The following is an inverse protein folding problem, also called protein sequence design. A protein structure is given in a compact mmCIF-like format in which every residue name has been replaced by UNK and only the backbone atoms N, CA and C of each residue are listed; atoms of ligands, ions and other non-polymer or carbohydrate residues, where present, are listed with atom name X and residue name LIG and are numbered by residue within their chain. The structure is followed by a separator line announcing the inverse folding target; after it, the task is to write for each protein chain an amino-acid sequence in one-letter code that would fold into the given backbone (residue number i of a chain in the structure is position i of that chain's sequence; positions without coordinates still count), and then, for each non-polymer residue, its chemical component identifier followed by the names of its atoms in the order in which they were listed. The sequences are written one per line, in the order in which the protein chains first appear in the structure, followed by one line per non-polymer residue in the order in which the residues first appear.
data_IF_230690290286
#
_entry.id   IF_230690290286
#
_cell.length_a   1.000
_cell.length_b   1.000
_cell.length_c   1.000
_cell.angle_alpha   90.00
_cell.angle_beta   90.00
_cell.angle_gamma   90.00
#
_symmetry.space_group_name_H-M   'P 1'
#
loop_
_entity.id
_entity.type
_entity.pdbx_description
1 polymer ?
#
# COMPACT_ATOMS: atom_id res chain seq x y z
N UNK A 1 13.78 -15.74 -10.95
CA UNK A 1 13.50 -15.77 -9.49
C UNK A 1 14.21 -15.26 -8.69
N UNK A 2 13.78 -14.34 -7.80
CA UNK A 2 13.94 -13.32 -6.94
C UNK A 2 14.59 -14.04 -5.87
N UNK A 3 15.46 -13.72 -5.75
CA UNK A 3 16.76 -14.17 -4.03
C UNK A 3 16.11 -13.70 -2.66
N UNK A 4 16.01 -14.35 -2.03
CA UNK A 4 15.79 -14.16 -0.58
C UNK A 4 16.37 -13.23 0.06
N UNK A 5 17.56 -12.64 -0.29
CA UNK A 5 18.49 -11.66 0.15
C UNK A 5 17.42 -10.07 -0.47
N UNK A 6 16.69 -10.54 -1.73
CA UNK A 6 15.97 -9.28 -2.63
C UNK A 6 14.84 -8.69 -1.75
N UNK A 7 13.63 -10.02 -1.62
CA UNK A 7 13.11 -9.63 -0.91
C UNK A 7 13.09 -9.42 0.73
N UNK A 8 14.03 -9.65 1.24
CA UNK A 8 14.27 -8.97 2.60
C UNK A 8 14.93 -7.33 2.47
N UNK A 9 15.26 -7.15 1.78
CA UNK A 9 15.74 -5.34 1.18
C UNK A 9 14.68 -4.66 0.63
N UNK A 10 14.02 -5.22 0.05
CA UNK A 10 12.13 -4.68 -0.32
C UNK A 10 11.33 -4.56 1.27
N UNK A 11 11.39 -5.57 1.99
CA UNK A 11 10.69 -5.06 3.13
C UNK A 11 11.73 -4.57 4.23
N UNK A 12 12.91 -4.63 3.84
CA UNK A 12 13.51 -3.38 4.90
C UNK A 12 13.18 -1.95 4.74
N UNK A 13 13.23 -1.79 3.03
CA UNK A 13 12.85 -0.12 2.89
C UNK A 13 11.33 -0.33 2.85
N UNK A 14 10.83 -1.07 2.96
CA UNK A 14 9.25 -0.81 3.27
C UNK A 14 8.67 -1.06 4.72
N UNK A 15 9.36 -1.80 5.67
CA UNK A 15 9.80 -1.14 7.06
C UNK A 15 9.70 0.03 7.46
N UNK A 16 11.57 0.78 6.95
CA UNK A 16 11.87 2.30 7.37
C UNK A 16 10.44 3.14 6.80
N UNK A 17 10.15 2.76 5.36
CA UNK A 17 8.61 3.50 5.17
C UNK A 17 7.41 3.73 6.37
N UNK A 18 7.44 2.89 6.75
CA UNK A 18 5.90 2.37 7.44
C UNK A 18 6.71 3.09 8.78
N UNK A 19 7.65 2.92 9.56
CA UNK A 19 8.39 3.77 10.74
C UNK A 19 8.03 5.20 10.78
N UNK A 20 8.78 6.11 10.05
CA UNK A 20 8.67 7.38 9.79
C UNK A 20 7.23 7.79 9.35
N UNK A 21 6.23 6.98 8.92
CA UNK A 21 4.61 7.29 8.57
C UNK A 21 3.67 6.50 10.22
N UNK A 22 4.73 6.10 10.92
CA UNK A 22 3.68 5.43 12.32
C UNK A 22 2.58 4.23 11.71
N UNK A 23 2.68 3.85 10.82
CA UNK A 23 1.73 2.79 10.38
C UNK A 23 1.53 1.30 10.68
N UNK A 24 2.77 1.35 11.57
CA UNK A 24 2.28 0.03 12.04
C UNK A 24 3.79 0.05 13.18
N UNK A 25 2.90 -0.73 14.01
CA UNK A 25 3.44 -0.91 15.54
C UNK A 25 4.76 -2.32 15.60
N UNK A 26 5.79 -2.05 16.65
CA UNK A 26 6.91 -2.88 16.81
C UNK A 26 5.74 -4.84 17.28
N UNK A 27 5.31 -4.19 17.55
CA UNK A 27 4.14 -5.87 17.80
C UNK A 27 3.60 -6.35 16.56
N UNK A 28 3.07 -5.84 15.75
CA UNK A 28 3.01 -6.37 14.57
C UNK A 28 3.72 -6.84 13.66
N UNK A 29 5.30 -6.04 13.37
CA UNK A 29 6.19 -6.31 12.85
C UNK A 29 6.96 -8.44 13.39
N UNK A 30 6.67 -8.36 14.58
CA UNK A 30 6.73 -10.07 15.15
C UNK A 30 6.13 -10.84 14.51
N UNK A 31 4.56 -10.50 14.44
CA UNK A 31 3.73 -11.31 13.76
C UNK A 31 3.85 -11.19 12.23
N UNK A 32 4.56 -10.73 11.32
CA UNK A 32 4.54 -10.97 9.76
C UNK A 32 6.19 -11.46 9.60
N UNK A 33 7.16 -11.32 10.64
CA UNK A 33 8.44 -12.11 10.36
C UNK A 33 8.06 -13.51 11.05
N UNK A 34 7.42 -14.05 11.75
CA UNK A 34 7.09 -15.43 12.09
C UNK A 34 6.10 -16.17 11.25
N UNK A 35 5.23 -15.47 10.41
CA UNK A 35 4.29 -15.98 9.32
C UNK A 35 4.80 -16.12 8.00
N UNK A 36 6.14 -15.74 7.60
CA UNK A 36 7.05 -16.31 6.50
C UNK A 36 8.19 -16.80 7.23
N UNK A 37 8.61 -17.48 8.89
CA UNK A 37 9.86 -18.24 8.58
C UNK A 37 8.77 -19.83 8.57
N UNK A 38 7.95 -19.86 8.65
CA UNK A 38 6.99 -21.34 8.18
C UNK A 38 6.94 -21.58 7.00
N UNK A 39 7.04 -20.91 5.53
CA UNK A 39 6.61 -20.65 4.73
C UNK A 39 7.39 -21.74 3.75
N UNK A 40 8.44 -22.19 3.99
CA UNK A 40 9.77 -22.75 3.83
C UNK A 40 9.93 -24.61 4.39
N UNK A 41 9.14 -25.26 4.70
CA UNK A 41 9.05 -26.64 4.93
C UNK A 41 7.81 -27.28 4.27
N UNK A 42 8.10 -28.49 3.37
CA UNK A 42 7.41 -29.30 3.00
C UNK A 42 6.68 -29.99 4.19
N UNK A 43 5.58 -30.17 4.37
CA UNK A 43 5.25 -31.09 5.57
C UNK A 43 5.79 -32.48 5.72
N UNK A 44 5.95 -32.40 7.20
CA UNK A 44 5.32 -33.58 7.99
C UNK A 44 5.58 -33.42 9.40
N UNK A 45 4.34 -34.07 9.98
CA UNK A 45 3.89 -33.89 11.63
C UNK A 45 3.54 -32.73 12.69
N UNK A 46 2.31 -33.29 13.08
CA UNK A 46 1.91 -32.57 14.70
C UNK A 46 1.50 -31.01 14.38
N UNK A 47 0.13 -31.09 14.72
CA UNK A 47 -0.64 -30.12 15.09
C UNK A 47 0.00 -29.04 16.02
N UNK A 48 -0.05 -27.39 16.03
CA UNK A 48 0.44 -26.69 16.64
C UNK A 48 -0.60 -26.01 18.00
N UNK A 49 -1.12 -26.24 19.20
CA UNK A 49 -1.43 -25.78 20.32
C UNK A 49 -1.70 -23.92 20.08
N UNK A 50 -2.65 -23.85 19.77
CA UNK A 50 -2.96 -22.47 19.35
C UNK A 50 -3.68 -21.87 20.80
N UNK A 51 -4.03 -22.66 21.84
CA UNK A 51 -4.87 -22.52 23.28
C UNK A 51 -3.87 -21.69 24.23
N UNK A 52 -2.56 -21.28 24.05
CA UNK A 52 -1.91 -20.62 24.54
C UNK A 52 -1.36 -19.15 24.84
N UNK A 53 -1.82 -18.62 23.96
CA UNK A 53 -1.44 -16.95 23.87
C UNK A 53 -2.46 -15.88 23.98
N UNK A 54 -3.86 -16.46 24.35
CA UNK A 54 -5.29 -15.41 24.68
C UNK A 54 -4.90 -15.43 26.20
N UNK A 55 -4.33 -15.82 27.08
CA UNK A 55 -4.54 -16.12 28.44
C UNK A 55 -3.10 -15.16 29.42
N UNK A 56 -2.81 -14.19 28.10
CA UNK A 56 -1.31 -13.18 29.29
C UNK A 56 -2.10 -11.37 29.44
N UNK A 57 -3.07 -11.44 29.42
CA UNK A 57 -3.38 -10.15 29.93
C UNK A 57 -4.32 -10.04 31.29
N UNK A 58 -3.12 -9.31 32.18
CA UNK A 58 -2.58 -9.67 33.47
C UNK A 58 -4.14 -8.78 34.45
N UNK A 59 -4.95 -9.69 35.60
CA UNK A 59 -6.01 -8.91 35.90
C UNK A 59 -5.76 -8.35 36.94
N UNK A 60 -5.21 -6.62 37.52
CA UNK A 60 -5.28 -5.41 38.61
C UNK A 60 -5.70 -4.21 38.03
N UNK A 61 -6.85 -4.36 37.99
CA UNK A 61 -7.30 -3.26 38.24
C UNK A 61 -8.97 -2.92 38.89
N UNK A 62 -9.26 -3.70 40.19
CA UNK A 62 -10.33 -3.64 40.14
C UNK A 62 -10.40 -2.30 40.92
N UNK A 63 -11.50 -0.98 40.90
CA UNK A 63 -11.91 0.27 41.78
C UNK A 63 -13.57 -0.18 42.15
N UNK A 64 -14.22 -0.65 43.53
CA UNK A 64 -15.03 -0.60 43.85
C UNK A 64 -15.83 0.75 44.26
N UNK A 65 -17.40 0.40 44.08
CA UNK A 65 -18.41 0.90 43.69
C UNK A 65 -19.14 2.13 44.51
N UNK A 66 -18.92 3.42 44.78
CA UNK A 66 -19.92 4.19 45.41
C UNK A 66 -20.10 5.88 45.08
N UNK A 67 -21.19 5.87 44.27
CA UNK A 67 -21.84 7.22 43.83
C UNK A 67 -21.31 8.67 43.89
N UNK A 68 -21.92 9.34 42.60
CA UNK A 68 -21.93 10.65 42.24
C UNK A 68 -21.02 11.02 41.10
N UNK A 69 -21.43 11.58 40.40
CA UNK A 69 -21.23 13.02 39.23
C UNK A 69 -20.22 12.32 38.45
N UNK A 70 -20.50 11.75 37.08
CA UNK A 70 -19.52 10.84 36.43
C UNK A 70 -18.54 11.23 35.17
N UNK A 71 -17.84 12.73 35.40
CA UNK A 71 -17.55 12.85 33.89
C UNK A 71 -16.70 11.64 33.45
N UNK A 72 -16.35 10.23 33.84
CA UNK A 72 -15.99 9.01 33.47
C UNK A 72 -16.99 8.30 32.76
N UNK A 73 -18.00 8.82 32.61
CA UNK A 73 -19.07 7.76 31.95
C UNK A 73 -19.23 8.77 30.20
N UNK A 74 -18.74 9.58 29.91
CA UNK A 74 -18.31 10.20 29.31
C UNK A 74 -17.05 9.66 28.82
N UNK A 75 -16.07 9.49 29.10
CA UNK A 75 -14.53 8.92 28.88
C UNK A 75 -14.73 7.43 28.60
N UNK A 76 -15.50 6.73 29.25
CA UNK A 76 -16.25 5.25 28.93
C UNK A 76 -16.70 5.43 27.90
N UNK A 77 -17.67 6.24 27.94
CA UNK A 77 -18.48 5.99 26.56
C UNK A 77 -17.65 6.27 25.17
N UNK A 78 -16.72 7.05 25.03
CA UNK A 78 -15.79 7.37 23.83
C UNK A 78 -14.66 5.99 23.67
N UNK A 79 -14.65 5.55 25.20
CA UNK A 79 -13.47 4.20 25.16
C UNK A 79 -14.56 3.08 24.37
N UNK A 80 -15.93 2.57 24.84
CA UNK A 80 -16.65 1.45 24.84
C UNK A 80 -16.62 1.28 23.31
N UNK A 81 -16.34 2.22 21.83
CA UNK A 81 -16.82 1.87 20.68
C UNK A 81 -15.63 1.21 20.40
N UNK A 82 -14.50 1.28 20.71
CA UNK A 82 -13.55 0.71 19.79
C UNK A 82 -12.86 -0.65 20.41
N UNK A 83 -13.88 -0.87 22.01
CA UNK A 83 -13.72 -2.56 22.23
C UNK A 83 -14.92 -3.59 21.42
N UNK A 84 -15.48 -2.55 20.77
CA UNK A 84 -16.99 -2.91 19.88
C UNK A 84 -15.92 -3.21 18.29
N UNK A 85 -15.14 -3.66 17.73
CA UNK A 85 -14.35 -3.58 16.44
C UNK A 85 -13.78 -5.00 17.15
N UNK A 86 -12.99 -5.88 17.83
CA UNK A 86 -13.01 -6.72 18.37
C UNK A 86 -13.93 -8.11 18.04
N UNK A 87 -15.01 -7.51 19.23
CA UNK A 87 -15.57 -8.51 19.05
C UNK A 87 -16.90 -8.25 17.75
N UNK A 88 -17.06 -7.17 17.13
CA UNK A 88 -17.91 -7.76 15.59
C UNK A 88 -17.14 -8.54 15.04
N UNK A 89 -15.83 -8.30 14.70
CA UNK A 89 -14.72 -8.89 13.93
C UNK A 89 -14.89 -10.39 14.21
N UNK A 90 -14.30 -11.10 15.98
CA UNK A 90 -14.68 -12.28 16.14
C UNK A 90 -16.40 -13.21 15.89
N UNK A 91 -16.85 -12.30 16.50
CA UNK A 91 -18.36 -12.30 15.83
C UNK A 91 -18.48 -13.23 14.43
N UNK A 92 -18.09 -11.90 13.14
CA UNK A 92 -18.02 -12.39 11.65
C UNK A 92 -17.27 -13.28 11.49
N UNK A 93 -16.09 -13.64 11.81
CA UNK A 93 -15.46 -14.79 11.78
C UNK A 93 -15.75 -16.26 12.17
N UNK A 94 -16.23 -16.46 13.41
CA UNK A 94 -17.00 -17.77 13.92
C UNK A 94 -18.59 -17.86 13.29
N UNK A 95 -19.53 -16.55 13.22
CA UNK A 95 -20.33 -16.98 12.87
C UNK A 95 -20.70 -17.71 11.13
N UNK A 96 -21.42 -18.94 11.74
CA UNK A 96 -22.15 -20.01 11.16
C UNK A 96 -23.07 -19.47 9.63
N UNK A 97 -23.97 -18.41 9.82
CA UNK A 97 -24.64 -17.87 8.83
C UNK A 97 -23.82 -16.52 8.04
N UNK A 98 -24.17 -17.01 6.45
CA UNK A 98 -23.46 -15.62 5.58
C UNK A 98 -24.00 -14.16 6.04
N UNK A 99 -25.17 -14.18 6.07
CA UNK A 99 -26.10 -12.89 6.08
C UNK A 99 -25.84 -12.01 7.45
N UNK A 100 -25.63 -12.76 8.34
CA UNK A 100 -25.28 -12.12 9.52
C UNK A 100 -23.91 -11.59 10.00
N UNK A 101 -23.17 -12.50 9.01
CA UNK A 101 -21.36 -11.92 8.54
C UNK A 101 -21.69 -10.68 7.53
N UNK A 102 -22.54 -10.65 6.92
CA UNK A 102 -22.49 -9.51 5.84
C UNK A 102 -23.15 -8.37 6.69
N UNK A 103 -24.16 -8.40 7.91
CA UNK A 103 -24.79 -7.37 8.29
C UNK A 103 -23.56 -7.40 9.39
N UNK A 104 -23.11 -7.76 10.07
CA UNK A 104 -21.88 -7.80 11.10
C UNK A 104 -20.62 -6.74 10.68
N UNK A 105 -20.36 -7.22 8.79
CA UNK A 105 -18.83 -5.81 8.19
C UNK A 105 -19.73 -4.86 7.98
N UNK A 106 -20.92 -4.94 7.73
CA UNK A 106 -21.71 -4.05 7.39
C UNK A 106 -21.93 -2.84 9.03
N UNK A 107 -21.68 -3.35 9.90
CA UNK A 107 -21.69 -3.05 10.80
C UNK A 107 -20.73 -2.02 11.46
N UNK A 108 -19.35 -3.08 10.90
CA UNK A 108 -18.22 -2.44 11.45
C UNK A 108 -18.06 -1.05 10.93
N UNK A 109 -18.33 -1.23 9.15
CA UNK A 109 -17.49 0.36 8.10
C UNK A 109 -18.73 1.02 9.04
N UNK A 110 -19.78 1.17 9.59
CA UNK A 110 -20.83 1.59 9.96
C UNK A 110 -20.71 2.21 11.17
N UNK A 111 -19.30 1.60 11.94
CA UNK A 111 -19.58 2.05 13.46
C UNK A 111 -19.21 3.53 13.67
N UNK A 112 -18.31 3.62 13.36
CA UNK A 112 -18.23 5.39 13.04
C UNK A 112 -18.37 6.15 11.69
N UNK A 113 -18.99 7.18 12.06
CA UNK A 113 -19.70 7.73 11.26
C UNK A 113 -18.21 8.47 10.44
N UNK A 114 -17.41 9.28 10.89
CA UNK A 114 -16.21 9.67 10.63
C UNK A 114 -15.24 9.11 11.76
N UNK A 115 -14.36 7.70 10.91
CA UNK A 115 -13.02 7.76 11.58
C UNK A 115 -12.15 8.37 11.62
N UNK A 116 -11.25 9.13 12.62
CA UNK A 116 -10.01 9.80 12.71
C UNK A 116 -9.06 8.39 12.78
N UNK A 117 -7.91 9.24 12.31
CA UNK A 117 -6.69 8.35 11.94
C UNK A 117 -6.32 7.11 12.85
N UNK A 118 -6.35 7.00 14.12
CA UNK A 118 -6.20 6.12 14.98
C UNK A 118 -7.42 4.90 14.48
N UNK A 119 -8.41 5.21 14.95
CA UNK A 119 -9.54 4.43 14.58
C UNK A 119 -9.84 4.16 13.27
N UNK A 120 -9.36 4.37 11.91
CA UNK A 120 -9.23 3.89 10.28
C UNK A 120 -8.01 3.08 11.01
N UNK A 121 -6.85 3.31 11.30
CA UNK A 121 -6.41 2.10 11.35
C UNK A 121 -6.36 0.74 12.37
N UNK A 122 -7.26 0.87 13.63
CA UNK A 122 -7.50 -0.43 14.31
C UNK A 122 -8.90 -0.73 13.40
N UNK A 123 -9.75 -0.23 12.49
CA UNK A 123 -10.33 -1.03 11.51
C UNK A 123 -9.96 -1.52 10.53
N UNK A 124 -8.37 -1.23 10.15
CA UNK A 124 -7.70 -1.65 9.08
C UNK A 124 -7.02 -2.82 9.51
N UNK A 125 -6.14 -3.20 10.71
CA UNK A 125 -5.60 -3.85 11.68
C UNK A 125 -6.70 -4.92 11.27
N UNK A 126 -7.90 -4.60 11.68
CA UNK A 126 -9.14 -5.62 11.92
C UNK A 126 -9.18 -6.12 10.81
N UNK A 127 -9.78 -5.76 9.42
CA UNK A 127 -9.82 -6.37 8.04
C UNK A 127 -8.54 -7.32 7.69
N UNK A 128 -7.42 -6.77 8.22
CA UNK A 128 -6.06 -7.49 7.99
C UNK A 128 -6.36 -9.11 8.70
N UNK A 129 -6.73 -8.99 10.32
CA UNK A 129 -6.55 -10.31 10.87
C UNK A 129 -7.84 -11.23 10.31
N UNK A 130 -9.04 -10.53 9.64
CA UNK A 130 -9.92 -11.03 9.08
C UNK A 130 -9.88 -11.82 8.33
N UNK A 131 -8.21 -11.15 6.98
CA UNK A 131 -8.16 -11.94 6.14
C UNK A 131 -7.46 -13.35 6.36
N UNK A 132 -6.82 -13.14 7.47
CA UNK A 132 -6.04 -14.01 8.10
C UNK A 132 -6.34 -15.45 8.52
N UNK A 133 -7.62 -15.05 8.71
CA UNK A 133 -8.16 -15.78 9.60
C UNK A 133 -9.61 -16.45 9.11
N UNK A 134 -10.25 -15.52 8.27
CA UNK A 134 -11.31 -16.32 7.26
C UNK A 134 -10.79 -16.47 6.34
N UNK A 135 -9.78 -16.62 5.51
CA UNK A 135 -8.93 -16.48 3.86
C UNK A 135 -9.67 -15.76 3.28
N UNK A 136 -8.99 -15.78 2.04
CA UNK A 136 -8.80 -14.81 0.75
C UNK A 136 -10.67 -15.17 0.31
N UNK A 137 -11.07 -16.42 0.11
CA UNK A 137 -12.57 -16.33 -0.59
C UNK A 137 -13.66 -15.32 0.48
N UNK A 138 -13.79 -15.57 1.87
CA UNK A 138 -14.26 -14.68 2.21
C UNK A 138 -13.74 -13.42 2.82
N UNK A 139 -12.33 -12.69 2.42
CA UNK A 139 -11.99 -11.45 2.31
C UNK A 139 -12.70 -10.99 1.05
N UNK A 140 -12.56 -11.77 -0.28
CA UNK A 140 -13.20 -11.46 -1.15
C UNK A 140 -15.32 -10.98 -1.55
N UNK A 141 -15.56 -12.19 -0.93
CA UNK A 141 -16.96 -12.61 -0.80
C UNK A 141 -17.72 -11.53 0.39
N UNK A 142 -16.81 -11.07 1.28
CA UNK A 142 -17.97 -10.60 2.46
C UNK A 142 -16.84 -9.22 2.93
N UNK A 143 -15.96 -9.23 2.92
CA UNK A 143 -15.26 -7.99 2.93
C UNK A 143 -15.15 -6.72 2.30
N UNK A 144 -14.93 -7.20 0.67
CA UNK A 144 -14.49 -6.23 -0.21
C UNK A 144 -15.58 -5.61 -0.76
N UNK A 145 -17.16 -6.38 -1.13
CA UNK A 145 -18.51 -5.59 -1.26
C UNK A 145 -18.41 -4.74 -0.12
N UNK A 146 -18.18 -4.48 0.77
CA UNK A 146 -18.03 -3.13 2.14
C UNK A 146 -17.33 -2.59 1.50
N UNK A 147 -16.55 -2.40 1.70
CA UNK A 147 -14.81 -1.39 0.49
C UNK A 147 -15.79 -0.80 -0.44
N UNK A 148 -16.11 -1.96 -1.73
CA UNK A 148 -16.76 -0.75 -2.80
C UNK A 148 -17.99 -0.20 -2.39
N UNK A 149 -18.72 -0.41 -1.91
CA UNK A 149 -19.90 0.49 -1.41
C UNK A 149 -19.62 2.03 -0.82
N UNK A 150 -18.18 1.97 -0.21
CA UNK A 150 -18.04 2.86 0.35
C UNK A 150 -17.36 4.18 -0.61
N UNK A 151 -16.73 3.85 -1.43
CA UNK A 151 -15.57 4.33 -2.41
C UNK A 151 -15.84 5.89 -2.77
N UNK A 152 -17.37 6.03 -3.09
CA UNK A 152 -17.88 7.88 -3.41
C UNK A 152 -18.58 7.79 -2.45
N UNK A 153 -17.93 7.52 -0.75
CA UNK A 153 -19.05 7.99 -0.13
C UNK A 153 -18.68 9.61 -0.07
N UNK A 154 -19.60 10.71 0.89
CA UNK A 154 -19.97 11.61 1.23
C UNK A 154 -18.84 12.17 2.14
N UNK A 155 -18.50 11.05 3.07
CA UNK A 155 -17.16 11.20 4.57
C UNK A 155 -15.73 10.94 3.74
N UNK A 156 -14.80 11.64 4.00
CA UNK A 156 -13.53 11.75 3.25
C UNK A 156 -13.01 10.58 4.14
N UNK A 157 -12.99 10.31 5.32
CA UNK A 157 -12.59 9.66 6.06
C UNK A 157 -12.95 7.73 5.78
N UNK A 158 -14.10 8.05 5.21
CA UNK A 158 -14.90 6.40 4.76
C UNK A 158 -13.94 6.54 3.86
N UNK A 159 -13.77 7.44 2.68
CA UNK A 159 -13.01 7.10 1.60
C UNK A 159 -11.68 6.55 1.62
N UNK A 160 -10.91 7.46 2.59
CA UNK A 160 -9.94 7.40 3.21
C UNK A 160 -9.51 5.92 3.67
N UNK A 161 -10.39 5.31 4.88
CA UNK A 161 -10.40 4.31 5.21
C UNK A 161 -10.58 2.79 3.67
N UNK A 162 -10.81 2.96 2.61
CA UNK A 162 -11.14 1.94 1.48
C UNK A 162 -9.75 2.18 0.87
N UNK A 163 -9.09 3.44 0.51
CA UNK A 163 -7.89 3.49 -0.10
C UNK A 163 -6.61 2.96 0.50
N UNK A 164 -6.72 3.19 2.20
CA UNK A 164 -5.75 2.42 2.94
C UNK A 164 -6.34 0.42 2.66
N UNK A 165 -7.57 0.59 3.07
CA UNK A 165 -7.65 -0.98 2.92
C UNK A 165 -7.49 -2.12 1.61
N UNK A 166 -7.72 -1.08 0.55
CA UNK A 166 -6.97 -1.57 -0.67
C UNK A 166 -5.46 -2.08 -0.58
N UNK A 167 -5.02 -1.16 -0.03
CA UNK A 167 -2.94 -1.50 0.01
C UNK A 167 -2.88 -2.41 1.40
N UNK A 168 -3.55 -2.15 2.44
CA UNK A 168 -3.08 -3.16 3.24
C UNK A 168 -3.43 -4.66 3.02
N UNK A 169 -4.69 -4.88 2.11
CA UNK A 169 -4.99 -6.48 1.95
C UNK A 169 -4.60 -7.14 0.82
N UNK A 170 -3.73 -6.34 0.18
CA UNK A 170 -3.47 -6.40 -1.15
C UNK A 170 -2.55 -8.10 -1.48
N UNK A 171 -1.75 -8.28 -0.20
CA UNK A 171 -1.18 -9.40 -0.12
C UNK A 171 -1.98 -10.88 0.06
N UNK A 172 -3.45 -10.28 0.37
CA UNK A 172 -4.07 -11.42 1.52
C UNK A 172 -5.44 -11.72 -0.17
N UNK A 173 -4.95 -10.92 -0.95
CA UNK A 173 -6.60 -11.40 -2.53
C UNK A 173 -5.17 -12.12 -3.47
N UNK A 174 -6.61 -12.85 -4.24
CA UNK A 174 -5.64 -13.25 -5.18
C UNK A 174 -5.53 -12.35 -6.55
N UNK A 175 -4.81 -12.92 -7.39
CA UNK A 175 -4.08 -12.28 -8.15
C UNK A 175 -4.77 -11.73 -9.22
N UNK A 176 -5.94 -12.10 -9.36
CA UNK A 176 -7.01 -11.85 -11.08
C UNK A 176 -8.26 -10.96 -9.80
N UNK A 177 -8.12 -10.44 -8.40
CA UNK A 177 -8.94 -9.63 -7.73
C UNK A 177 -8.09 -8.74 -7.92
N UNK A 178 -6.41 -8.83 -7.48
CA UNK A 178 -5.74 -7.36 -7.01
C UNK A 178 -5.60 -6.55 -8.76
N UNK A 179 -5.64 -7.41 -9.79
CA UNK A 179 -5.38 -7.14 -11.53
C UNK A 179 -6.67 -6.59 -12.08
N UNK A 180 -7.90 -6.85 -11.14
CA UNK A 180 -9.34 -6.38 -11.46
C UNK A 180 -9.72 -5.60 -10.72
N UNK A 181 -10.61 -5.99 -9.83
CA UNK A 181 -11.38 -4.95 -8.53
C UNK A 181 -10.44 -4.01 -7.92
N UNK A 182 -9.94 -4.75 -7.28
CA UNK A 182 -8.39 -3.31 -6.76
C UNK A 182 -8.25 -2.54 -7.23
N UNK A 183 -7.17 -3.04 -8.66
CA UNK A 183 -6.80 -1.77 -9.65
C UNK A 183 -7.93 -0.64 -10.12
N UNK A 184 -9.51 -1.18 -10.32
CA UNK A 184 -10.02 -0.49 -10.79
C UNK A 184 -10.86 0.45 -9.63
N UNK A 185 -10.79 0.33 -8.14
CA UNK A 185 -11.16 0.84 -7.18
C UNK A 185 -10.30 2.10 -6.96
N UNK A 186 -9.02 1.67 -6.86
CA UNK A 186 -8.37 2.73 -6.89
C UNK A 186 -7.91 3.62 -7.78
N UNK A 187 -8.02 2.87 -9.14
CA UNK A 187 -7.71 4.19 -10.45
C UNK A 187 -8.97 4.41 -9.88
N UNK A 188 -10.44 4.62 -10.21
CA UNK A 188 -11.97 5.27 -9.87
C UNK A 188 -11.63 6.41 -9.23
N UNK A 189 -10.62 5.93 -7.87
CA UNK A 189 -10.45 6.96 -6.69
C UNK A 189 -9.62 7.84 -7.06
N UNK A 190 -8.57 7.66 -7.98
CA UNK A 190 -7.29 8.53 -7.98
C UNK A 190 -7.66 9.37 -9.33
N UNK A 191 -8.80 8.81 -10.23
CA UNK A 191 -9.12 9.48 -10.81
C UNK A 191 -10.07 10.94 -10.51
N UNK A 192 -11.05 10.22 -9.89
CA UNK A 192 -12.80 11.25 -9.37
C UNK A 192 -12.54 11.79 -8.25
N UNK A 193 -11.98 11.62 -7.09
CA UNK A 193 -11.85 11.72 -6.13
C UNK A 193 -11.31 12.93 -6.13
N UNK A 194 -12.02 14.33 -4.95
CA UNK A 194 -12.01 15.75 -5.33
C UNK A 194 -11.10 15.75 -4.46
N UNK A 195 -11.05 14.64 -3.08
CA UNK A 195 -10.37 15.38 -1.69
C UNK A 195 -8.57 14.59 -1.76
N UNK A 196 -8.02 15.46 -1.81
CA UNK A 196 -6.05 15.52 -1.80
C UNK A 196 -5.49 14.64 -1.11
N UNK A 197 -6.33 14.24 0.35
CA UNK A 197 -5.86 12.95 1.15
C UNK A 197 -5.96 11.65 0.90
N UNK A 198 -7.24 11.55 -0.08
CA UNK A 198 -7.87 10.77 -0.15
C UNK A 198 -6.66 10.14 -1.69
N UNK A 199 -6.58 10.90 -2.73
CA UNK A 199 -5.95 10.49 -3.65
C UNK A 199 -4.32 10.22 -3.14
N UNK A 200 -3.78 10.93 -2.14
CA UNK A 200 -2.95 10.54 -1.47
C UNK A 200 -2.83 9.35 -1.02
N UNK A 201 -3.58 8.75 -0.07
CA UNK A 201 -3.97 7.36 0.26
C UNK A 201 -4.00 6.62 -0.87
N UNK A 202 -4.52 6.47 -1.99
CA UNK A 202 -4.56 5.93 -3.36
C UNK A 202 -3.35 5.62 -3.61
N UNK A 203 -2.78 6.97 -4.04
CA UNK A 203 -1.27 7.00 -4.49
C UNK A 203 0.10 6.05 -3.76
N UNK A 204 -0.12 5.77 -2.39
CA UNK A 204 0.38 4.92 -1.63
C UNK A 204 0.15 3.47 -1.72
N UNK A 205 -1.14 3.21 -2.13
CA UNK A 205 -1.76 1.95 -2.06
C UNK A 205 -1.72 1.13 -3.21
N UNK A 206 -1.39 2.28 -4.54
CA UNK A 206 -1.18 1.60 -5.84
C UNK A 206 0.15 1.38 -6.08
N UNK A 207 1.12 2.24 -5.12
CA UNK A 207 2.87 1.53 -5.15
C UNK A 207 2.47 -0.08 -4.26
N UNK A 208 1.80 -0.12 -2.95
CA UNK A 208 2.08 -1.89 -2.42
C UNK A 208 1.02 -2.60 -3.51
N UNK A 209 -0.03 -1.98 -4.10
CA UNK A 209 -0.99 -3.15 -5.18
C UNK A 209 0.11 -3.17 -6.29
N UNK A 210 1.09 -2.72 -6.81
CA UNK A 210 1.70 -2.77 -7.82
C UNK A 210 2.65 -4.15 -7.81
N UNK A 211 3.62 -4.09 -6.24
CA UNK A 211 4.55 -5.03 -6.01
C UNK A 211 3.82 -6.44 -5.80
N UNK A 212 2.49 -6.15 -5.98
CA UNK A 212 1.60 -7.39 -5.97
C UNK A 212 0.58 -8.54 -7.42
N UNK A 213 0.79 -7.09 -8.38
CA UNK A 213 0.44 -7.82 -9.86
C UNK A 213 1.39 -8.26 -10.24
N UNK A 214 1.26 -9.23 -10.73
CA UNK A 214 2.11 -9.92 -12.01
C UNK A 214 1.69 -10.36 -13.18
N UNK A 215 0.34 -9.34 -13.38
CA UNK A 215 -0.04 -9.26 -14.74
C UNK A 215 0.75 -7.94 -15.67
N UNK A 216 1.53 -8.57 -16.66
CA UNK A 216 2.41 -7.49 -17.45
C UNK A 216 1.33 -6.91 -18.17
N UNK A 217 0.34 -7.35 -18.87
CA UNK A 217 -0.81 -6.33 -19.79
C UNK A 217 -1.19 -5.07 -18.73
N UNK A 218 -1.18 -4.99 -17.32
CA UNK A 218 -1.56 -4.30 -16.36
C UNK A 218 -0.29 -3.01 -16.40
N UNK A 219 0.85 -3.10 -17.03
CA UNK A 219 1.16 -2.08 -16.39
C UNK A 219 1.35 -0.50 -17.17
N UNK A 220 1.02 -0.70 -18.46
CA UNK A 220 0.54 0.49 -19.24
C UNK A 220 -0.45 0.96 -18.34
N UNK A 221 -1.01 0.36 -17.58
CA UNK A 221 -2.60 1.02 -17.07
C UNK A 221 -1.87 1.66 -15.73
N UNK A 222 -1.04 1.03 -14.97
CA UNK A 222 -0.15 1.25 -14.11
C UNK A 222 0.79 2.69 -14.33
N UNK A 223 1.12 2.81 -15.44
CA UNK A 223 2.19 3.84 -15.64
C UNK A 223 1.25 4.99 -15.98
N UNK A 224 -0.01 4.65 -16.39
CA UNK A 224 -0.46 5.74 -16.70
C UNK A 224 -1.10 6.49 -15.23
N UNK A 225 -1.37 5.82 -14.32
CA UNK A 225 -2.15 6.45 -12.87
C UNK A 225 -0.92 7.27 -12.21
N UNK A 226 0.61 6.57 -12.29
CA UNK A 226 1.47 7.23 -11.80
C UNK A 226 1.58 8.34 -12.70
N UNK A 227 1.67 8.58 -13.61
CA UNK A 227 1.38 9.66 -14.42
C UNK A 227 0.22 10.62 -14.49
N UNK A 228 -0.72 10.23 -13.90
CA UNK A 228 -2.09 10.76 -13.47
C UNK A 228 -1.10 11.61 -11.89
N UNK A 229 -0.82 10.86 -11.43
CA UNK A 229 -0.55 11.03 -9.55
C UNK A 229 0.94 12.16 -9.86
N UNK A 230 1.67 12.12 -10.95
CA UNK A 230 3.02 12.94 -10.71
C UNK A 230 2.70 14.33 -11.57
N UNK A 231 1.06 14.19 -11.92
CA UNK A 231 0.52 15.65 -12.88
C UNK A 231 -0.57 16.37 -11.89
N UNK A 232 -0.75 15.59 -10.51
CA UNK A 232 -1.50 16.36 -9.49
C UNK A 232 -1.47 17.36 -9.04
N UNK A 233 -2.59 18.62 -8.85
CA UNK A 233 -2.18 19.93 -8.36
C UNK A 233 -1.52 20.12 -7.49
N UNK A 234 -1.51 18.78 -6.50
CA UNK A 234 -1.20 18.94 -4.90
C UNK A 234 0.42 18.36 -4.44
N UNK A 235 0.93 18.96 -4.45
CA UNK A 235 1.58 18.72 -2.91
C UNK A 235 1.99 17.05 -2.47
N UNK A 236 1.06 16.84 -1.66
CA UNK A 236 1.21 15.18 -1.35
C UNK A 236 1.43 14.19 -1.92
N UNK A 237 0.07 14.44 -3.00
CA UNK A 237 0.10 13.52 -4.12
C UNK A 237 1.37 13.14 -4.57
N UNK A 238 1.88 14.41 -5.71
CA UNK A 238 3.24 14.19 -6.35
C UNK A 238 4.25 13.55 -5.44
N UNK A 239 4.18 13.80 -4.09
CA UNK A 239 5.13 13.55 -2.92
C UNK A 239 5.23 12.15 -2.83
N UNK A 240 3.58 11.33 -2.39
CA UNK A 240 3.10 9.64 -2.31
C UNK A 240 3.71 9.26 -3.48
N UNK A 241 3.68 10.07 -4.63
CA UNK A 241 4.05 9.08 -6.03
C UNK A 241 5.46 9.06 -6.40
N UNK A 242 6.86 10.11 -6.28
CA UNK A 242 7.53 9.74 -5.68
C UNK A 242 8.33 8.94 -4.90
N UNK A 243 7.90 8.82 -3.81
CA UNK A 243 8.22 7.59 -2.55
C UNK A 243 7.52 6.49 -2.40
N UNK A 244 7.07 6.38 -3.09
CA UNK A 244 6.10 5.08 -3.06
C UNK A 244 5.69 4.67 -4.60
N UNK A 245 4.81 5.09 -4.96
CA UNK A 245 4.54 4.63 -6.30
C UNK A 245 5.31 4.50 -7.51
N UNK A 246 6.36 5.18 -7.71
CA UNK A 246 7.13 5.37 -8.66
C UNK A 246 8.73 4.33 -8.13
N UNK A 247 8.60 3.85 -7.30
CA UNK A 247 10.00 2.76 -7.49
C UNK A 247 9.44 1.58 -7.06
N UNK A 248 8.08 1.48 -6.74
CA UNK A 248 7.20 -0.14 -7.38
C UNK A 248 7.10 0.32 -8.54
N UNK A 249 6.48 0.79 -9.46
CA UNK A 249 6.37 0.84 -10.88
C UNK A 249 7.84 0.85 -11.44
N UNK A 250 8.70 1.42 -11.20
CA UNK A 250 10.29 1.36 -11.61
C UNK A 250 10.99 0.13 -11.87
N UNK A 251 10.84 -0.51 -10.31
CA UNK A 251 10.99 -1.93 -10.09
C UNK A 251 10.33 -3.04 -11.17
N UNK A 252 8.94 -2.53 -10.90
CA UNK A 252 8.54 -4.03 -11.76
C UNK A 252 8.88 -3.21 -13.67
N UNK A 253 8.60 -2.24 -14.07
CA UNK A 253 9.25 -1.83 -15.37
C UNK A 253 10.88 -2.62 -15.66
N UNK A 254 11.74 -2.05 -14.93
CA UNK A 254 13.05 -3.35 -14.54
C UNK A 254 12.80 -4.82 -15.05
N UNK A 255 11.77 -5.39 -14.26
CA UNK A 255 12.00 -6.43 -14.50
C UNK A 255 10.82 -7.05 -15.36
N UNK A 256 10.25 -6.13 -16.65
CA UNK A 256 9.47 -6.31 -17.89
C UNK A 256 10.30 -6.05 -18.95
N UNK A 257 11.76 -5.49 -18.55
CA UNK A 257 12.52 -4.81 -19.48
C UNK A 257 12.26 -3.91 -20.03
N UNK A 258 11.71 -2.65 -19.43
CA UNK A 258 10.95 -1.53 -19.79
C UNK A 258 11.43 -0.36 -19.08
N UNK A 259 12.06 0.18 -18.22
CA UNK A 259 12.52 0.59 -17.60
C UNK A 259 13.53 1.27 -18.75
N UNK A 260 14.19 1.63 -19.38
CA UNK A 260 15.22 2.18 -20.38
C UNK A 260 14.34 2.48 -21.21
N UNK A 261 13.47 1.98 -21.99
CA UNK A 261 13.00 1.99 -23.29
C UNK A 261 11.36 2.69 -23.36
N UNK A 262 10.80 2.24 -21.94
CA UNK A 262 9.53 2.60 -21.62
C UNK A 262 9.26 4.18 -20.87
N UNK A 263 9.98 4.38 -19.56
CA UNK A 263 9.96 4.50 -18.47
C UNK A 263 10.63 6.15 -18.12
N UNK A 264 11.85 5.54 -18.30
CA UNK A 264 12.92 6.80 -18.51
C UNK A 264 12.67 7.50 -19.89
N UNK A 265 12.41 6.94 -21.37
CA UNK A 265 12.37 7.45 -22.61
C UNK A 265 10.78 8.42 -22.10
N UNK A 266 9.94 7.85 -21.55
CA UNK A 266 8.99 9.22 -21.59
C UNK A 266 8.98 9.88 -20.62
N UNK A 267 9.92 9.38 -19.25
CA UNK A 267 9.84 10.88 -18.44
C UNK A 267 10.80 11.79 -18.72
N UNK A 268 11.88 11.74 -19.71
CA UNK A 268 12.81 12.45 -20.45
C UNK A 268 12.05 13.15 -21.47
N UNK A 269 11.07 12.56 -22.68
CA UNK A 269 10.03 13.30 -23.22
C UNK A 269 9.64 14.42 -22.86
N UNK A 270 8.84 13.80 -21.89
CA UNK A 270 8.11 14.66 -20.61
C UNK A 270 8.64 16.01 -20.72
N UNK A 271 9.96 15.90 -19.93
CA UNK A 271 10.98 17.35 -19.39
C UNK A 271 11.53 17.78 -20.67
N UNK A 272 11.78 17.11 -22.09
CA UNK A 272 11.85 17.93 -22.91
C UNK A 272 10.61 18.71 -23.28
N UNK A 273 9.62 18.22 -23.61
CA UNK A 273 8.37 18.45 -24.29
C UNK A 273 8.17 20.33 -23.19
N UNK A 274 8.45 20.09 -21.93
CA UNK A 274 7.90 20.75 -21.05
C UNK A 274 8.87 22.33 -21.14
N UNK A 275 10.29 22.09 -21.68
CA UNK A 275 11.73 22.77 -21.84
C UNK A 275 11.07 23.32 -23.71
N UNK A 276 10.38 22.50 -24.60
CA UNK A 276 10.03 23.41 -25.98
C UNK A 276 8.54 24.06 -25.89
N UNK A 277 8.06 23.57 -24.97
CA UNK A 277 6.64 24.24 -24.98
C UNK A 277 7.17 25.88 -24.07
N UNK A 278 7.98 25.88 -22.90
CA UNK A 278 8.52 27.49 -22.63
C UNK A 278 9.28 27.67 -23.93
N UNK A 279 10.28 27.61 -24.95
CA UNK A 279 10.77 28.40 -25.65
C UNK A 279 9.85 28.65 -26.88
N UNK A 280 8.59 28.28 -27.47
CA UNK A 280 7.85 28.24 -28.20
C UNK A 280 6.49 29.53 -27.12
N UNK A 281 6.75 29.29 -25.64
CA UNK A 281 5.77 30.35 -25.79
C UNK A 281 6.91 32.21 -25.52
N UNK A 282 7.82 31.76 -25.14
CA UNK A 282 9.02 32.99 -25.19
C UNK A 282 8.82 33.71 -26.35
N UNK A 283 9.10 32.80 -27.47
CA UNK A 283 9.00 33.35 -29.07
C UNK A 283 7.76 34.32 -29.22
N UNK A 284 6.89 33.81 -28.60
CA UNK A 284 5.27 34.36 -29.09
C UNK A 284 4.92 35.78 -28.25
N UNK A 285 5.69 35.75 -26.88
CA UNK A 285 5.52 36.62 -26.16
C UNK A 285 6.73 37.90 -26.07
N UNK A 286 7.59 37.21 -27.04
CA UNK A 286 9.07 38.44 -27.20
C UNK A 286 9.35 39.06 -25.73
N UNK A 287 9.39 37.99 -25.12
CA UNK A 287 10.00 38.13 -23.74
C UNK A 287 11.05 37.98 -23.49
N UNK A 288 11.99 38.56 -22.84
CA UNK A 288 13.21 37.87 -22.09
C UNK A 288 13.27 37.20 -21.51
N UNK A 289 12.37 36.76 -20.63
CA UNK A 289 12.56 35.74 -19.23
C UNK A 289 11.62 34.19 -20.32
N UNK A 290 12.29 33.07 -19.66
CA UNK A 290 11.63 31.97 -20.64
C UNK A 290 10.32 31.77 -19.43
N UNK A 291 8.96 31.41 -19.73
CA UNK A 291 7.79 31.18 -19.13
C UNK A 291 7.96 29.75 -18.82
N UNK A 292 8.77 29.15 -18.21
CA UNK A 292 8.97 27.82 -17.90
C UNK A 292 8.45 27.40 -16.13
N UNK A 293 7.37 26.48 -16.34
CA UNK A 293 6.70 25.98 -14.76
C UNK A 293 7.97 24.85 -14.32
N UNK A 294 8.57 26.27 -13.50
CA UNK A 294 9.91 25.90 -12.68
C UNK A 294 9.40 24.67 -11.50
N UNK A 295 8.11 24.40 -10.87
CA UNK A 295 7.64 23.57 -10.07
C UNK A 295 7.97 21.89 -10.69
N UNK A 296 6.84 22.06 -12.01
CA UNK A 296 6.61 20.15 -12.87
C UNK A 296 8.21 20.43 -13.55
N UNK A 297 9.08 21.26 -13.98
CA UNK A 297 10.33 20.83 -14.52
C UNK A 297 11.13 19.90 -13.48
N UNK A 298 11.41 20.72 -12.19
CA UNK A 298 11.85 20.30 -10.87
C UNK A 298 11.05 18.83 -11.06
N UNK A 299 10.04 18.90 -10.50
CA UNK A 299 9.55 17.06 -10.28
C UNK A 299 10.00 16.75 -11.24
N UNK A 300 9.42 16.53 -12.20
CA UNK A 300 10.29 15.55 -13.51
C UNK A 300 12.04 15.39 -13.78
N UNK A 301 12.94 16.36 -12.77
CA UNK A 301 14.10 16.09 -12.58
C UNK A 301 14.01 14.97 -11.26
N UNK A 302 13.35 15.37 -10.37
CA UNK A 302 13.56 14.20 -9.10
C UNK A 302 13.22 13.17 -9.53
N UNK A 303 11.54 12.98 -10.59
CA UNK A 303 11.41 11.48 -10.70
C UNK A 303 12.72 10.93 -11.45
N UNK A 304 13.44 11.61 -12.18
CA UNK A 304 14.34 10.87 -13.12
C UNK A 304 15.77 10.15 -11.72
N UNK A 305 15.83 11.62 -11.07
CA UNK A 305 16.51 11.26 -10.05
C UNK A 305 16.68 9.71 -9.49
N UNK A 306 14.99 9.71 -8.71
CA UNK A 306 15.00 8.39 -8.25
C UNK A 306 14.83 7.31 -8.74
N UNK A 307 14.97 7.36 -9.91
CA UNK A 307 14.98 5.87 -11.02
C UNK A 307 16.67 5.68 -11.31
N UNK A 308 17.31 6.93 -10.25
CA UNK A 308 19.10 5.85 -10.72
C UNK A 308 19.07 4.82 -10.26
N UNK A 309 19.07 4.70 -9.06
CA UNK A 309 19.25 3.40 -8.31
C UNK A 309 19.02 2.15 -9.20
N UNK A 310 17.96 2.13 -9.76
CA UNK A 310 17.29 1.20 -10.77
C UNK A 310 18.29 0.94 -11.81
N UNK A 311 18.18 1.96 -12.80
CA UNK A 311 19.20 2.06 -13.94
C UNK A 311 21.21 1.48 -13.31
N UNK A 312 21.41 1.97 -12.28
CA UNK A 312 22.66 1.68 -11.69
C UNK A 312 22.99 -0.19 -11.36
N UNK A 313 21.38 -0.94 -10.85
CA UNK A 313 21.37 -2.10 -10.51
C UNK A 313 21.26 -2.65 -12.34
N UNK A 314 20.39 -1.81 -13.41
CA UNK A 314 20.57 -2.79 -14.76
C UNK A 314 21.87 -2.55 -15.32
N UNK A 315 22.59 -1.37 -14.92
CA UNK A 315 24.15 -1.72 -15.38
C UNK A 315 24.98 -2.58 -15.17
N UNK A 316 24.65 -3.07 -13.11
CA UNK A 316 25.53 -3.56 -12.71
C UNK A 316 25.51 -5.48 -13.57
N UNK A 317 23.76 -5.69 -13.73
CA UNK A 317 23.52 -6.81 -14.09
C UNK A 317 23.54 -7.16 -15.46
N UNK A 318 23.74 -6.07 -15.99
CA UNK A 318 24.39 -6.61 -17.62
C UNK A 318 25.92 -6.37 -17.64
N UNK A 319 26.87 -5.80 -17.10
CA UNK A 319 28.34 -5.73 -16.99
C UNK A 319 28.60 -6.95 -17.52
N UNK A 320 29.46 -7.22 -18.42
CA UNK A 320 29.90 -8.60 -18.84
C UNK A 320 31.05 -9.26 -17.25
N UNK A 321 30.61 -9.51 -16.91
CA UNK A 321 31.89 -10.11 -15.53
C UNK A 321 33.25 -10.86 -16.28
N UNK A 322 33.99 -10.16 -15.88
CA UNK A 322 35.87 -10.59 -16.54
C UNK A 322 35.81 -12.23 -15.99
N UNK A 323 35.49 -12.51 -17.21
CA UNK A 323 35.91 -13.77 -17.50
C UNK A 323 37.09 -14.30 -16.26
N UNK A 324 36.59 -15.55 -15.31
CA UNK A 324 37.40 -16.31 -14.24
C UNK A 324 38.81 -16.57 -15.64
N UNK A 325 39.73 -16.16 -15.27
CA UNK A 325 40.72 -16.94 -16.06
C UNK A 325 40.52 -18.12 -15.78
N UNK A 326 40.58 -19.08 -16.71
CA UNK A 326 40.53 -20.41 -16.78
C UNK A 326 42.11 -20.94 -16.53
N UNK A 327 42.14 -20.85 -15.36
CA UNK A 327 43.69 -21.22 -14.90
C UNK A 327 43.60 -22.90 -15.43
N UNK A 328 44.35 -22.87 -16.56
CA UNK A 328 44.90 -24.10 -17.42
C UNK A 328 45.95 -24.50 -16.28
N UNK A 329 45.58 -25.56 -15.52
CA UNK A 329 46.76 -26.38 -14.84
C UNK A 329 47.41 -27.07 -15.77
N UNK A 330 48.33 -26.42 -16.54
CA UNK A 330 49.60 -27.55 -17.01
C UNK A 330 49.82 -28.56 -16.57
N UNK A 331 49.69 -30.01 -16.09
CA UNK A 331 50.21 -30.74 -15.85
C UNK A 331 51.38 -31.24 -16.76
N UNK A 332 52.68 -30.57 -16.65
CA UNK A 332 54.18 -31.65 -17.41
C UNK A 332 54.59 -32.67 -15.60
#
# INVERSE_FOLDING_TARGET
KMTDSFRQALLDVAFHVSQDNRIVSEAEIKVITLGLQTADKPSSITEPKHHQILLSLHPSQRVDNTNHDNPCLFFFLLYTVLELIPVILCTAILHPEPKQRDQLLNILFNLIKKPDDDQRQMILTGCVVFAELAGADRLVEELLPQCWEQIGHKFVERRLLVAEACGALSSYLPAEIRSSLVLSMLQQMMLDDRDEEVREAVVRSLGLLMGFICDADKYVQGYELLMAALKDPKEKVHRAALQVFLPALGMWSRELGRLEHHLMHNLLKHLEDTVKGAVAAQKVNSSTSLPLNESRFLLLLSTLEELIPLLYLTVIETCPSSSTPTEQIHVD
#
